data_IF_886004782463
#
_entry.id   IF_886004782463
#
_cell.length_a   1.000
_cell.length_b   1.000
_cell.length_c   1.000
_cell.angle_alpha   90.00
_cell.angle_beta   90.00
_cell.angle_gamma   90.00
#
_symmetry.space_group_name_H-M   'P 1'
#
loop_
_entity.id
_entity.type
_entity.pdbx_description
1 polymer ?
#
# COMPACT_ATOMS: atom_id res chain seq x y z
N UNK A 1 -7.67 -10.44 -7.91
CA UNK A 1 -6.99 -9.92 -8.23
C UNK A 1 -5.34 -9.91 -7.87
N UNK A 2 -3.93 -10.40 -8.83
CA UNK A 2 -3.30 -10.01 -8.04
C UNK A 2 -2.42 -8.85 -7.52
N UNK A 3 -1.05 -8.60 -6.87
CA UNK A 3 -0.82 -7.25 -6.46
C UNK A 3 -0.50 -6.86 -7.56
N UNK A 4 0.55 -7.07 -8.32
CA UNK A 4 0.93 -7.09 -10.04
C UNK A 4 0.04 -6.13 -10.90
N UNK A 5 -0.99 -7.17 -10.37
CA UNK A 5 -2.65 -6.70 -11.42
C UNK A 5 -3.04 -5.29 -11.08
N UNK A 6 -3.10 -5.13 -9.91
CA UNK A 6 -3.66 -3.75 -8.93
C UNK A 6 -2.42 -2.89 -8.92
N UNK A 7 -1.01 -3.15 -9.13
CA UNK A 7 -0.25 -2.18 -9.16
C UNK A 7 -0.62 -1.64 -10.37
N UNK A 8 -0.50 -1.96 -11.74
CA UNK A 8 -0.68 -1.50 -12.57
C UNK A 8 -1.73 -0.91 -13.41
N UNK A 9 -2.89 -1.99 -12.97
CA UNK A 9 -4.49 -1.01 -13.19
C UNK A 9 -4.82 -0.12 -12.31
N UNK A 10 -4.59 0.07 -10.94
CA UNK A 10 -5.17 1.72 -9.80
C UNK A 10 -3.80 2.13 -10.25
N UNK A 11 -2.43 1.87 -10.12
CA UNK A 11 -1.13 2.60 -10.26
C UNK A 11 -0.37 2.88 -11.32
N UNK A 12 -0.95 2.36 -12.41
CA UNK A 12 0.35 2.92 -13.89
C UNK A 12 1.92 2.01 -13.24
N UNK A 13 2.19 1.55 -12.73
CA UNK A 13 3.27 0.63 -12.38
C UNK A 13 3.47 -0.50 -13.06
N UNK A 14 4.35 -1.27 -13.72
CA UNK A 14 4.88 -1.86 -13.97
C UNK A 14 5.76 -3.26 -12.77
N UNK A 15 6.12 -2.23 -11.63
CA UNK A 15 6.95 -3.04 -11.12
C UNK A 15 7.14 -2.70 -10.11
N UNK A 16 6.95 -3.17 -8.62
CA UNK A 16 7.47 -2.87 -7.21
C UNK A 16 9.05 -1.91 -7.39
N UNK A 17 8.76 -1.09 -6.44
CA UNK A 17 10.50 -0.54 -6.00
C UNK A 17 10.67 -1.73 -4.65
N UNK A 18 12.17 -1.77 -4.47
CA UNK A 18 12.62 -2.55 -3.52
C UNK A 18 11.77 -2.57 -2.07
N UNK A 19 11.70 -3.61 -1.56
CA UNK A 19 10.76 -3.98 -0.51
C UNK A 19 9.13 -4.14 -0.56
N UNK A 20 8.51 -3.11 -1.52
CA UNK A 20 7.35 -2.99 -1.49
C UNK A 20 6.56 -4.30 -1.80
N UNK A 21 7.05 -5.35 -2.65
CA UNK A 21 6.45 -6.68 -3.03
C UNK A 21 6.48 -7.61 -1.70
N UNK A 22 7.40 -7.41 -1.07
CA UNK A 22 7.89 -8.35 -0.08
C UNK A 22 6.86 -7.95 1.52
N UNK A 23 6.65 -6.87 1.77
CA UNK A 23 5.93 -5.79 2.49
C UNK A 23 4.30 -6.67 2.48
N UNK A 24 4.29 -6.59 1.14
CA UNK A 24 3.05 -6.64 0.57
C UNK A 24 2.12 -8.27 0.80
N UNK A 25 3.41 -9.04 0.64
CA UNK A 25 3.17 -10.68 0.48
C UNK A 25 3.21 -10.77 1.83
N UNK A 26 3.79 -10.30 3.00
CA UNK A 26 3.52 -10.59 4.61
C UNK A 26 2.30 -10.27 4.78
N UNK A 27 1.93 -9.20 4.23
CA UNK A 27 0.61 -8.33 4.90
C UNK A 27 -0.35 -9.62 4.43
N UNK A 28 -0.70 -9.94 3.30
CA UNK A 28 -1.39 -10.54 2.43
C UNK A 28 -1.61 -12.17 2.94
N UNK A 29 -0.50 -12.64 3.48
CA UNK A 29 -0.28 -13.79 4.67
C UNK A 29 -1.09 -13.72 6.19
N UNK A 30 -1.75 -12.72 6.50
CA UNK A 30 -2.11 -12.33 7.86
C UNK A 30 -1.07 -11.76 8.42
N UNK A 31 0.37 -11.87 8.08
CA UNK A 31 1.26 -11.41 9.47
C UNK A 31 1.58 -10.12 9.62
N UNK A 32 2.14 -9.72 11.04
CA UNK A 32 2.20 -8.45 11.56
C UNK A 32 3.80 -8.36 11.08
N UNK A 33 3.39 -6.95 9.97
CA UNK A 33 4.74 -6.23 9.55
C UNK A 33 5.21 -4.87 10.15
N UNK A 34 6.04 -4.74 10.71
CA UNK A 34 6.90 -3.43 10.73
C UNK A 34 8.12 -3.10 9.40
N UNK A 35 7.55 -2.17 8.96
CA UNK A 35 8.02 -1.81 7.32
C UNK A 35 8.97 -0.30 7.61
N UNK A 36 10.46 -0.50 7.46
CA UNK A 36 10.83 1.45 7.91
C UNK A 36 11.35 1.32 6.08
N UNK A 37 10.41 2.48 5.55
CA UNK A 37 10.79 2.83 4.91
C UNK A 37 11.39 4.32 4.37
N UNK A 38 12.42 5.01 3.51
CA UNK A 38 12.82 6.40 3.34
C UNK A 38 10.90 7.34 3.16
N UNK A 39 11.01 8.27 2.89
CA UNK A 39 9.87 9.53 2.85
C UNK A 39 10.28 9.33 0.85
N UNK A 40 9.36 9.28 0.43
CA UNK A 40 9.32 9.16 -0.85
C UNK A 40 9.24 7.52 -1.91
N UNK A 41 9.49 6.94 -0.90
CA UNK A 41 9.62 5.70 -1.39
C UNK A 41 8.35 4.57 -1.85
N UNK A 42 7.43 5.67 -1.56
CA UNK A 42 6.16 5.12 -2.02
C UNK A 42 5.45 3.59 -0.59
N UNK A 43 5.75 4.04 0.50
CA UNK A 43 5.31 3.41 1.38
C UNK A 43 3.19 3.11 1.56
N UNK A 44 2.93 4.43 1.07
CA UNK A 44 1.21 3.93 0.97
C UNK A 44 1.09 2.56 -0.33
N UNK A 45 1.37 2.53 -1.01
CA UNK A 45 1.16 1.29 -1.94
C UNK A 45 1.13 -0.12 -0.88
N UNK A 46 2.54 -0.31 0.11
CA UNK A 46 2.27 -1.30 0.81
C UNK A 46 0.86 -1.49 1.66
N UNK A 47 0.16 -0.47 1.91
CA UNK A 47 -1.05 -0.93 2.68
C UNK A 47 -2.07 -0.76 1.58
N UNK A 48 -2.02 0.07 0.75
CA UNK A 48 -3.33 0.54 -0.23
C UNK A 48 -3.75 -1.12 -1.48
N UNK A 49 -2.49 -1.47 -1.74
CA UNK A 49 -2.41 -2.62 -3.02
C UNK A 49 -3.36 -4.03 -1.80
N UNK A 50 -2.69 -4.51 -0.56
CA UNK A 50 -3.58 -5.13 -0.03
C UNK A 50 -5.02 -4.93 0.24
N UNK A 51 -5.32 -3.87 0.58
CA UNK A 51 -6.81 -3.07 0.72
C UNK A 51 -7.97 -3.05 -0.50
N UNK A 52 -7.13 -3.28 -1.81
CA UNK A 52 -7.71 -2.63 -2.58
C UNK A 52 -8.07 -4.51 -3.59
N UNK A 53 -7.44 -5.39 -2.90
CA UNK A 53 -7.26 -6.85 -3.48
C UNK A 53 -7.82 -7.68 -2.25
N UNK A 54 -8.51 -7.54 -1.11
CA UNK A 54 -9.05 -8.15 -0.02
C UNK A 54 -10.38 -7.37 -0.06
N UNK A 55 -11.39 -8.95 0.33
CA UNK A 55 -12.94 -8.30 0.51
C UNK A 55 -13.36 -7.44 1.50
N UNK A 56 -12.27 -7.38 2.54
CA UNK A 56 -12.49 -6.66 3.94
C UNK A 56 -11.66 -5.18 3.59
N UNK A 57 -12.56 -4.79 4.18
CA UNK A 57 -12.11 -2.60 4.29
C UNK A 57 -10.55 -3.05 5.19
N UNK A 58 -9.83 -1.62 4.74
CA UNK A 58 -8.70 -1.50 5.45
C UNK A 58 -8.86 -0.53 6.32
N UNK A 59 -8.28 -0.08 7.89
CA UNK A 59 -8.12 1.02 8.30
C UNK A 59 -7.00 1.18 8.55
N UNK A 60 -6.54 3.02 7.81
CA UNK A 60 -5.39 3.70 7.69
C UNK A 60 -5.54 4.63 8.95
N UNK A 61 -4.36 4.36 10.08
CA UNK A 61 -4.87 5.43 10.68
C UNK A 61 -3.81 6.15 10.75
N UNK A 62 -3.49 7.72 11.02
CA UNK A 62 -2.65 8.88 10.77
C UNK A 62 -2.90 9.60 11.35
N UNK A 63 -1.86 10.53 12.02
CA UNK A 63 -2.01 11.40 13.13
C UNK A 63 -2.22 12.70 12.78
N UNK A 64 -2.25 13.22 11.72
CA UNK A 64 -2.53 14.83 11.08
C UNK A 64 -3.26 14.16 9.80
N UNK A 65 -4.49 15.27 9.94
CA UNK A 65 -5.49 15.41 9.07
C UNK A 65 -5.34 15.96 7.70
N UNK A 66 -3.97 16.81 7.50
CA UNK A 66 -3.33 17.73 6.53
C UNK A 66 -2.47 16.02 5.75
N UNK A 67 -2.17 15.06 6.48
CA UNK A 67 -1.41 14.21 5.85
C UNK A 67 -2.70 13.03 5.54
N UNK A 68 -3.95 12.94 5.75
CA UNK A 68 -5.38 12.33 5.62
C UNK A 68 -5.69 13.07 4.51
N UNK A 69 -5.49 14.04 4.22
CA UNK A 69 -6.59 14.61 3.06
C UNK A 69 -5.55 14.50 1.65
N UNK A 70 -3.62 15.11 2.06
CA UNK A 70 -3.22 14.72 0.98
C UNK A 70 -3.06 13.09 0.26
N UNK A 71 -3.46 12.17 0.93
CA UNK A 71 -3.73 10.86 0.73
C UNK A 71 -5.11 10.63 -0.08
N UNK A 72 -6.23 11.19 0.23
CA UNK A 72 -7.45 10.82 -0.22
C UNK A 72 -7.38 12.23 -1.40
N UNK A 73 -6.69 13.22 -1.74
CA UNK A 73 -6.48 13.61 -2.90
C UNK A 73 -5.68 13.33 -3.97
N UNK A 74 -5.07 12.41 -3.41
CA UNK A 74 -4.09 11.49 -4.15
C UNK A 74 -4.34 10.19 -4.61
N UNK A 75 -5.18 10.32 -4.19
CA UNK A 75 -6.12 8.93 -5.32
C UNK A 75 -7.15 9.27 -6.26
#
# INVERSE_FOLDING_TARGET
MTPHQALEKYFGYKKFRPGQEEIIKEILAGNHVLAVLPTGAGKSICYQIPALISENFSVVVSPLIALMKDQVDGL
#
